data_IF_696500929635
#
_entry.id   IF_696500929635
#
_cell.length_a   1.000
_cell.length_b   1.000
_cell.length_c   1.000
_cell.angle_alpha   90.00
_cell.angle_beta   90.00
_cell.angle_gamma   90.00
#
_symmetry.space_group_name_H-M   'P 1'
#
loop_
_entity.id
_entity.type
_entity.pdbx_description
1 polymer ?
#
# COMPACT_ATOMS: atom_id res chain seq x y z
N UNK A 1 6.11 -2.71 22.45
CA UNK A 1 5.73 -2.05 21.01
C UNK A 1 4.14 -1.82 20.99
N UNK A 2 3.43 -1.08 20.96
CA UNK A 2 1.78 -1.40 20.37
C UNK A 2 1.79 -1.63 19.24
N UNK A 3 0.47 -2.57 19.38
CA UNK A 3 -0.25 -3.40 18.07
C UNK A 3 -1.48 -2.91 17.49
N UNK A 4 -1.54 -2.52 16.51
CA UNK A 4 -2.79 -2.17 15.70
C UNK A 4 -3.84 -4.01 15.26
N UNK A 5 -4.72 -3.85 14.98
CA UNK A 5 -6.00 -4.83 14.82
C UNK A 5 -5.65 -4.35 13.80
N UNK A 6 -5.65 -4.24 12.55
CA UNK A 6 -6.11 -4.39 11.10
C UNK A 6 -7.53 -5.15 10.72
N UNK A 7 -8.18 -5.17 9.96
CA UNK A 7 -8.78 -5.90 9.19
C UNK A 7 -9.35 -5.77 7.67
N UNK A 8 -8.56 -7.10 7.73
CA UNK A 8 -8.79 -6.64 5.86
C UNK A 8 -9.05 -7.82 4.85
N UNK A 9 -10.33 -8.35 4.23
CA UNK A 9 -10.37 -9.67 3.83
C UNK A 9 -11.70 -10.15 5.00
N UNK A 10 -12.15 -9.84 6.03
CA UNK A 10 -12.39 -9.90 7.16
C UNK A 10 -11.62 -10.86 8.19
N UNK A 11 -10.49 -10.21 8.00
CA UNK A 11 -9.15 -11.12 8.89
C UNK A 11 -9.04 -9.91 10.06
N UNK A 12 -8.42 -10.25 10.87
CA UNK A 12 -7.75 -9.33 11.82
C UNK A 12 -6.43 -10.11 11.75
N UNK A 13 -5.84 -8.55 11.38
CA UNK A 13 -4.26 -8.91 11.50
C UNK A 13 -3.90 -7.79 12.75
N UNK A 14 -2.54 -8.97 13.30
CA UNK A 14 -2.31 -7.93 14.43
C UNK A 14 -1.04 -7.42 13.88
N UNK A 15 -0.67 -6.04 13.87
CA UNK A 15 0.53 -5.24 13.54
C UNK A 15 0.88 -4.37 14.30
N UNK A 16 2.61 -5.31 14.75
CA UNK A 16 3.47 -3.89 15.18
C UNK A 16 3.54 -2.56 14.82
N UNK A 17 3.98 -2.12 15.72
CA UNK A 17 4.19 -0.16 14.94
C UNK A 17 4.75 0.57 15.92
N UNK A 18 5.76 1.16 15.35
CA UNK A 18 5.96 2.41 16.60
C UNK A 18 5.27 3.94 16.27
N UNK A 19 4.73 4.30 17.61
CA UNK A 19 4.26 5.12 17.96
C UNK A 19 3.86 5.96 16.89
N UNK A 20 5.28 6.36 16.20
CA UNK A 20 5.65 7.81 15.34
C UNK A 20 4.57 7.58 14.31
N UNK A 21 4.56 6.32 13.83
CA UNK A 21 3.99 5.67 12.84
C UNK A 21 2.81 5.17 12.50
N UNK A 22 2.21 5.81 13.43
CA UNK A 22 0.60 5.23 13.55
C UNK A 22 -0.35 5.69 12.95
N UNK A 23 -0.59 7.31 12.50
CA UNK A 23 -0.92 7.47 11.16
C UNK A 23 -1.09 6.85 10.23
N UNK A 24 0.52 7.06 9.90
CA UNK A 24 0.73 6.25 8.51
C UNK A 24 0.10 4.56 8.46
N UNK A 25 0.25 4.32 9.85
CA UNK A 25 -0.48 2.65 9.31
C UNK A 25 -1.90 2.55 8.96
N UNK A 26 -2.52 3.43 10.03
CA UNK A 26 -4.26 3.77 9.75
C UNK A 26 -4.32 4.26 8.03
N UNK A 27 -3.28 5.30 7.98
CA UNK A 27 -3.91 5.44 6.50
C UNK A 27 -3.81 4.22 5.17
N UNK A 28 -2.82 3.54 5.82
CA UNK A 28 -2.44 2.37 5.02
C UNK A 28 -3.59 1.29 4.95
N UNK A 29 -3.74 1.31 5.84
CA UNK A 29 -4.92 0.10 5.94
C UNK A 29 -5.88 0.62 5.19
N UNK A 30 -6.30 1.94 5.38
CA UNK A 30 -7.71 2.51 5.14
C UNK A 30 -7.78 2.65 3.36
N UNK A 31 -6.44 2.65 3.11
CA UNK A 31 -5.91 2.43 1.61
C UNK A 31 -5.98 1.74 0.55
N UNK A 32 -5.55 0.64 1.46
CA UNK A 32 -5.35 -1.18 0.92
C UNK A 32 -6.97 -1.35 1.18
N UNK A 33 -8.29 -1.21 2.05
CA UNK A 33 -8.92 -1.89 1.91
C UNK A 33 -10.13 -0.85 1.29
N UNK A 34 -9.80 0.55 0.48
CA UNK A 34 -10.01 1.03 -0.45
C UNK A 34 -9.96 0.49 -1.74
N UNK A 35 -8.81 -0.59 -2.04
CA UNK A 35 -8.40 -0.74 -3.21
C UNK A 35 -8.80 -2.12 -3.59
N UNK A 36 -9.29 -2.66 -2.31
CA UNK A 36 -9.34 -4.13 -2.33
C UNK A 36 -11.41 -4.05 -2.77
N UNK A 37 -12.07 -2.69 -2.33
CA UNK A 37 -13.14 -2.56 -2.71
C UNK A 37 -13.52 -2.44 -4.36
N UNK A 38 -12.32 -2.02 -4.81
CA UNK A 38 -12.45 -1.71 -6.66
C UNK A 38 -12.72 -3.64 -7.28
N UNK A 39 -12.50 -4.43 -6.71
CA UNK A 39 -12.67 -5.86 -7.24
C UNK A 39 -13.99 -6.78 -6.33
N UNK A 40 -14.37 -5.92 -5.98
CA UNK A 40 -16.12 -6.39 -5.73
C UNK A 40 -16.52 -7.16 -6.44
N UNK A 41 -16.42 -6.82 -7.62
CA UNK A 41 -17.03 -7.96 -8.45
C UNK A 41 -16.74 -9.26 -8.82
N UNK A 42 -15.33 -9.08 -8.18
CA UNK A 42 -14.53 -10.42 -8.38
C UNK A 42 -14.57 -11.45 -6.87
N UNK A 43 -15.32 -11.00 -5.81
CA UNK A 43 -15.38 -11.55 -5.23
C UNK A 43 -16.31 -12.90 -4.98
N UNK A 44 -15.48 -13.68 -4.27
CA UNK A 44 -15.93 -15.15 -4.71
C UNK A 44 -15.47 -15.65 -5.99
N UNK A 45 -15.33 -15.32 -6.98
CA UNK A 45 -14.60 -15.57 -8.21
C UNK A 45 -12.76 -15.94 -8.24
N UNK A 46 -12.43 -15.21 -7.46
CA UNK A 46 -10.68 -16.07 -7.34
C UNK A 46 -10.39 -15.73 -5.61
N UNK A 47 -9.83 -16.60 -5.14
CA UNK A 47 -9.43 -16.89 -3.95
C UNK A 47 -8.96 -15.12 -3.14
N UNK A 48 -8.78 -14.81 -1.38
CA UNK A 48 -8.39 -14.07 -0.97
C UNK A 48 -6.79 -13.78 -1.04
N UNK A 49 -6.34 -15.07 -1.35
CA UNK A 49 -4.62 -15.17 -1.55
C UNK A 49 -4.36 -14.20 -2.68
N UNK A 50 -5.32 -14.60 -3.86
CA UNK A 50 -4.81 -14.02 -5.04
C UNK A 50 -5.12 -12.60 -5.14
N UNK A 51 -5.97 -12.11 -4.85
CA UNK A 51 -6.84 -10.89 -4.70
C UNK A 51 -5.48 -10.33 -3.97
N UNK A 52 -4.90 -10.42 -2.99
CA UNK A 52 -4.10 -9.91 -2.15
C UNK A 52 -2.65 -9.41 -3.04
N UNK A 53 -1.97 -10.92 -3.80
CA UNK A 53 -1.44 -10.69 -4.66
C UNK A 53 -1.37 -10.09 -5.67
N UNK A 54 -2.82 -9.90 -6.18
CA UNK A 54 -2.64 -8.78 -7.07
C UNK A 54 -2.55 -7.36 -6.96
N UNK A 55 -2.86 -6.86 -5.51
CA UNK A 55 -3.05 -5.88 -5.39
C UNK A 55 -1.20 -5.36 -4.25
N UNK A 56 -1.03 -6.84 -4.12
CA UNK A 56 0.30 -6.39 -3.48
C UNK A 56 1.59 -5.96 -5.03
N UNK A 57 0.84 -6.35 -5.78
CA UNK A 57 2.09 -6.19 -7.47
C UNK A 57 0.93 -5.20 -7.40
N UNK A 58 0.47 -4.51 -7.81
CA UNK A 58 -0.48 -3.47 -8.15
C UNK A 58 0.66 -2.44 -7.44
N UNK A 59 0.42 -2.44 -6.57
CA UNK A 59 1.25 -1.18 -4.75
C UNK A 59 2.99 -1.35 -5.45
N UNK A 60 3.01 -2.23 -5.53
CA UNK A 60 4.93 -2.25 -5.97
C UNK A 60 5.02 -1.71 -7.10
N UNK A 61 4.15 -1.83 -8.20
CA UNK A 61 4.33 -1.07 -9.45
C UNK A 61 3.94 0.52 -9.17
N UNK A 62 2.81 0.79 -8.53
CA UNK A 62 2.79 2.13 -7.87
C UNK A 62 3.61 2.73 -7.40
N UNK A 63 4.65 2.18 -6.46
CA UNK A 63 5.71 2.97 -5.75
C UNK A 63 7.01 2.52 -6.30
N UNK A 64 7.61 2.01 -7.44
CA UNK A 64 8.48 2.18 -8.42
C UNK A 64 8.20 3.31 -9.74
N UNK A 65 6.95 3.41 -9.75
CA UNK A 65 6.25 4.81 -10.86
C UNK A 65 6.81 5.70 -9.63
N UNK A 66 6.64 6.02 -8.64
CA UNK A 66 6.59 6.86 -7.33
C UNK A 66 8.29 6.83 -7.61
N UNK A 67 8.81 6.20 -7.48
CA UNK A 67 10.50 6.12 -7.36
C UNK A 67 11.50 7.09 -8.27
N UNK A 68 10.48 6.13 -9.93
CA UNK A 68 11.46 6.84 -10.64
C UNK A 68 10.96 7.83 -10.83
N UNK A 69 10.05 8.61 -10.99
CA UNK A 69 9.59 10.07 -10.56
C UNK A 69 10.31 10.77 -10.29
N UNK A 70 10.28 10.92 -8.90
CA UNK A 70 11.24 11.31 -8.09
C UNK A 70 12.79 11.49 -8.48
N UNK A 71 13.17 10.35 -8.89
CA UNK A 71 14.54 10.13 -9.07
C UNK A 71 15.19 10.86 -10.08
N UNK A 72 13.73 10.90 -11.47
CA UNK A 72 13.78 11.65 -12.48
C UNK A 72 13.79 13.35 -12.51
N UNK A 73 13.22 13.76 -11.01
CA UNK A 73 12.81 15.24 -10.81
C UNK A 73 14.11 15.40 -10.02
N UNK A 74 14.62 14.79 -9.41
CA UNK A 74 16.36 14.86 -8.37
C UNK A 74 17.25 15.39 -9.61
N UNK A 75 17.43 14.47 -10.71
CA UNK A 75 18.59 14.48 -11.52
C UNK A 75 18.08 15.80 -12.58
N UNK A 76 17.07 15.65 -13.10
CA UNK A 76 16.33 17.31 -13.46
C UNK A 76 17.18 18.65 -12.58
N UNK A 77 16.91 18.65 -11.53
CA UNK A 77 17.53 19.39 -10.59
C UNK A 77 18.63 19.51 -10.31
N UNK A 78 19.66 18.71 -10.48
CA UNK A 78 20.86 18.27 -9.95
C UNK A 78 21.22 19.67 -11.56
N UNK A 79 21.16 18.60 -12.43
CA UNK A 79 21.44 19.03 -13.78
C UNK A 79 20.86 20.88 -14.43
N UNK A 80 19.98 20.98 -13.90
CA UNK A 80 19.24 22.80 -13.67
C UNK A 80 20.30 23.38 -12.98
N UNK A 81 20.82 22.83 -11.78
CA UNK A 81 21.72 23.84 -11.32
C UNK A 81 23.21 23.68 -11.23
N UNK A 82 23.62 23.13 -11.55
CA UNK A 82 24.98 23.42 -12.38
C UNK A 82 25.15 24.50 -13.69
#
# INVERSE_FOLDING_TARGET
MPVYKAIILNKEINVNYDESQKTKLIDAINEINSKLKTYDNQKGKISDNKLLSFLAIKLQAELLDFKEHKKNETYLEKNYNK
#
